data_IF_999149363112
#
_entry.id   IF_999149363112
#
_cell.length_a   1.000
_cell.length_b   1.000
_cell.length_c   1.000
_cell.angle_alpha   90.00
_cell.angle_beta   90.00
_cell.angle_gamma   90.00
#
_symmetry.space_group_name_H-M   'P 1'
#
loop_
_entity.id
_entity.type
_entity.pdbx_description
1 polymer ?
#
# COMPACT_ATOMS: atom_id res chain seq x y z
N UNK A 1 -33.95 -21.59 40.35
CA UNK A 1 -33.29 -22.40 41.30
C UNK A 1 -33.36 -23.72 40.48
N UNK A 2 -31.90 -24.08 40.13
CA UNK A 2 -31.06 -25.13 39.68
C UNK A 2 -29.98 -25.20 38.90
N UNK A 3 -28.59 -24.57 39.26
CA UNK A 3 -27.66 -24.70 38.01
C UNK A 3 -27.70 -26.11 37.80
N UNK A 4 -26.37 -26.13 36.34
CA UNK A 4 -25.95 -27.38 36.19
C UNK A 4 -24.80 -26.58 35.46
N UNK A 5 -23.51 -26.65 36.30
CA UNK A 5 -22.26 -26.36 35.95
C UNK A 5 -21.93 -27.85 35.53
N UNK A 6 -21.07 -28.47 34.34
CA UNK A 6 -20.03 -29.65 34.45
C UNK A 6 -19.38 -29.72 33.27
N UNK A 7 -18.10 -28.85 33.18
CA UNK A 7 -16.99 -29.55 33.13
C UNK A 7 -16.23 -30.13 32.05
N UNK A 8 -15.17 -29.44 31.45
CA UNK A 8 -13.85 -29.66 30.70
C UNK A 8 -13.65 -31.55 30.13
N UNK A 9 -13.18 -31.46 29.02
CA UNK A 9 -11.60 -32.42 28.32
C UNK A 9 -12.12 -32.26 26.98
N UNK A 10 -11.37 -31.53 26.25
CA UNK A 10 -9.80 -31.93 26.24
C UNK A 10 -9.28 -32.71 24.95
N UNK A 11 -8.98 -32.18 24.04
CA UNK A 11 -8.36 -33.12 22.98
C UNK A 11 -7.40 -32.50 21.71
N UNK A 12 -6.32 -31.95 22.22
CA UNK A 12 -5.14 -31.48 21.48
C UNK A 12 -4.28 -32.63 20.57
N UNK A 13 -3.84 -32.48 19.31
CA UNK A 13 -2.94 -33.14 18.87
C UNK A 13 -3.02 -33.23 17.52
N UNK A 14 -3.12 -33.28 15.97
CA UNK A 14 -1.07 -33.08 15.61
C UNK A 14 -1.40 -32.51 14.22
N UNK A 15 -0.88 -31.38 14.43
CA UNK A 15 -0.22 -31.38 12.86
C UNK A 15 1.21 -32.19 12.37
N UNK A 16 0.82 -32.62 11.28
CA UNK A 16 1.78 -33.03 10.52
C UNK A 16 2.62 -32.01 9.80
N UNK A 17 3.79 -31.90 9.96
CA UNK A 17 4.43 -31.14 8.48
C UNK A 17 5.67 -31.90 7.99
N UNK A 18 5.46 -31.63 7.02
CA UNK A 18 6.20 -33.19 6.02
C UNK A 18 7.39 -32.06 5.51
N UNK A 19 8.56 -31.98 6.25
CA UNK A 19 9.59 -31.60 5.53
C UNK A 19 10.19 -32.27 4.69
N UNK A 20 10.09 -32.28 3.47
CA UNK A 20 11.31 -32.73 2.32
C UNK A 20 11.83 -31.60 2.41
N UNK A 21 13.42 -32.13 2.26
CA UNK A 21 14.34 -31.75 1.57
C UNK A 21 15.58 -32.68 0.78
N UNK A 22 15.37 -31.34 -0.23
CA UNK A 22 16.66 -32.12 -1.37
C UNK A 22 16.89 -30.74 -1.77
N UNK A 23 18.39 -30.38 -1.32
CA UNK A 23 19.23 -31.06 -1.79
C UNK A 23 19.80 -30.55 -3.73
N UNK A 24 20.48 -29.09 -3.18
CA UNK A 24 21.23 -28.37 -4.31
C UNK A 24 22.31 -27.07 -3.80
N UNK A 25 23.72 -28.52 -3.96
CA UNK A 25 24.81 -27.89 -4.00
C UNK A 25 24.98 -27.24 -5.35
N UNK A 26 25.40 -25.95 -6.15
CA UNK A 26 25.85 -25.82 -7.07
C UNK A 26 26.97 -24.91 -7.38
N UNK A 27 28.14 -25.53 -6.87
CA UNK A 27 29.41 -24.92 -7.28
C UNK A 27 29.14 -24.08 -8.59
N UNK A 28 30.02 -22.91 -7.80
CA UNK A 28 30.55 -21.81 -8.84
C UNK A 28 32.12 -22.35 -9.27
N UNK A 29 32.09 -22.74 -10.11
CA UNK A 29 33.29 -22.99 -10.50
C UNK A 29 33.83 -21.42 -11.70
N UNK A 30 34.83 -20.85 -11.90
CA UNK A 30 35.31 -20.35 -12.27
C UNK A 30 36.38 -21.07 -13.60
N UNK A 31 35.91 -20.70 -14.61
CA UNK A 31 37.16 -20.96 -15.61
C UNK A 31 37.40 -20.09 -16.66
N UNK A 32 38.61 -19.12 -16.36
CA UNK A 32 39.24 -18.60 -17.30
C UNK A 32 39.65 -19.67 -18.61
N UNK A 33 39.37 -18.75 -19.57
CA UNK A 33 40.06 -19.17 -20.83
C UNK A 33 40.28 -17.41 -21.82
N UNK A 34 41.02 -17.64 -21.31
CA UNK A 34 42.33 -16.50 -22.70
C UNK A 34 42.57 -16.84 -23.13
N UNK A 35 41.74 -16.68 -25.07
CA UNK A 35 42.62 -17.09 -26.19
C UNK A 35 42.49 -15.25 -26.98
N UNK A 36 43.97 -15.02 -27.69
CA UNK A 36 43.69 -13.93 -27.87
C UNK A 36 43.55 -14.51 -29.54
N UNK A 37 42.83 -13.14 -30.28
CA UNK A 37 42.70 -13.90 -31.69
C UNK A 37 42.37 -12.31 -32.68
N UNK A 38 43.58 -11.98 -33.32
CA UNK A 38 43.34 -10.30 -34.02
C UNK A 38 42.59 -11.02 -35.51
N UNK A 39 41.66 -10.27 -35.66
CA UNK A 39 40.94 -10.17 -37.12
C UNK A 39 40.76 -8.32 -36.93
N UNK A 40 41.09 -7.92 -38.61
CA UNK A 40 40.82 -6.84 -39.14
C UNK A 40 39.23 -6.32 -39.71
N UNK A 41 38.92 -5.10 -39.39
CA UNK A 41 38.39 -4.44 -40.47
C UNK A 41 36.90 -4.67 -40.62
N UNK A 42 36.03 -3.83 -40.26
CA UNK A 42 34.97 -2.90 -41.43
C UNK A 42 34.05 -2.13 -40.66
N UNK A 43 34.33 -0.72 -40.76
CA UNK A 43 33.26 -0.25 -40.10
C UNK A 43 31.91 0.19 -41.33
N UNK A 44 31.09 -1.14 -41.01
CA UNK A 44 29.88 -1.04 -41.60
C UNK A 44 28.68 0.16 -40.36
N UNK A 45 28.83 1.57 -41.13
CA UNK A 45 27.77 2.41 -40.63
C UNK A 45 26.49 1.79 -41.16
N UNK A 46 25.93 1.01 -40.14
CA UNK A 46 24.46 0.86 -40.28
C UNK A 46 23.88 2.45 -39.70
N UNK A 47 23.32 2.73 -41.49
CA UNK A 47 22.54 3.81 -41.20
C UNK A 47 21.11 2.83 -40.74
N UNK A 48 21.00 3.28 -39.51
CA UNK A 48 19.74 3.22 -39.11
C UNK A 48 18.72 4.62 -39.28
N UNK A 49 18.19 4.14 -40.19
CA UNK A 49 16.84 5.15 -41.14
C UNK A 49 16.06 4.64 -39.72
N UNK A 50 16.06 5.44 -39.46
CA UNK A 50 14.78 5.57 -38.08
C UNK A 50 13.61 5.89 -38.93
N UNK A 51 12.37 5.04 -38.85
CA UNK A 51 11.53 5.49 -39.82
C UNK A 51 10.73 6.53 -38.56
N UNK A 52 10.29 7.68 -39.51
CA UNK A 52 10.05 8.93 -39.00
C UNK A 52 8.35 8.59 -38.09
N UNK A 53 8.44 8.92 -37.19
CA UNK A 53 7.90 8.67 -35.98
C UNK A 53 6.37 9.33 -36.21
N UNK A 54 5.41 8.71 -36.73
CA UNK A 54 4.27 9.56 -36.90
C UNK A 54 3.93 9.67 -35.55
N UNK A 55 3.66 11.00 -35.53
CA UNK A 55 2.81 11.11 -33.98
C UNK A 55 1.62 9.83 -33.87
N UNK A 56 1.58 9.18 -33.43
CA UNK A 56 0.38 8.32 -32.93
C UNK A 56 0.04 9.03 -31.81
N UNK A 57 -1.05 9.24 -32.34
CA UNK A 57 -2.17 9.80 -31.17
C UNK A 57 -2.79 8.54 -30.14
N UNK A 58 -1.80 8.52 -29.35
CA UNK A 58 -2.14 7.05 -28.26
C UNK A 58 -3.30 7.53 -27.46
N UNK A 59 -4.40 7.06 -27.98
CA UNK A 59 -5.67 7.56 -27.40
C UNK A 59 -5.81 6.84 -25.74
N UNK A 60 -5.41 7.15 -25.06
CA UNK A 60 -5.30 6.97 -23.39
C UNK A 60 -6.37 5.82 -23.04
N UNK A 61 -6.63 5.10 -22.85
CA UNK A 61 -7.98 4.54 -22.23
C UNK A 61 -8.06 4.71 -20.89
N UNK A 62 -9.88 4.81 -20.88
CA UNK A 62 -10.33 5.40 -19.86
C UNK A 62 -10.63 5.28 -18.64
N UNK A 63 -9.81 3.61 -18.18
CA UNK A 63 -9.55 2.97 -16.88
C UNK A 63 -8.50 3.78 -16.43
N UNK A 64 -6.95 4.25 -17.22
CA UNK A 64 -5.90 4.95 -16.93
C UNK A 64 -6.67 6.02 -16.60
N UNK A 65 -7.42 7.30 -16.92
CA UNK A 65 -7.93 8.02 -16.59
C UNK A 65 -7.98 8.11 -15.22
N UNK A 66 -9.01 6.79 -15.28
CA UNK A 66 -9.93 6.74 -13.65
C UNK A 66 -8.87 6.03 -12.55
N UNK A 67 -7.74 5.63 -13.70
CA UNK A 67 -7.23 5.87 -11.85
C UNK A 67 -6.30 6.95 -11.58
N UNK A 68 -5.72 7.89 -12.73
CA UNK A 68 -5.06 9.09 -12.30
C UNK A 68 -6.06 9.93 -11.25
N UNK A 69 -7.06 9.98 -11.86
CA UNK A 69 -8.20 10.59 -10.98
C UNK A 69 -8.32 10.17 -9.69
N UNK A 70 -8.43 8.36 -9.40
CA UNK A 70 -8.73 8.44 -8.29
C UNK A 70 -7.58 8.20 -7.11
N UNK A 71 -6.23 8.48 -7.88
CA UNK A 71 -4.89 8.49 -6.90
C UNK A 71 -5.12 10.30 -7.02
N UNK A 72 -5.31 11.23 -7.45
CA UNK A 72 -5.14 12.66 -7.00
C UNK A 72 -6.62 12.57 -6.41
N UNK A 73 -7.58 12.08 -6.12
CA UNK A 73 -8.69 12.50 -5.23
C UNK A 73 -8.12 11.69 -4.28
N UNK A 74 -7.63 10.15 -3.43
CA UNK A 74 -7.11 9.94 -2.33
C UNK A 74 -5.96 10.80 -2.05
N UNK A 75 -4.98 11.49 -2.38
CA UNK A 75 -4.18 12.59 -1.90
C UNK A 75 -4.48 13.48 -1.75
N UNK A 76 -5.57 14.34 -1.78
CA UNK A 76 -5.92 15.62 -1.36
C UNK A 76 -7.38 15.03 -0.74
N UNK A 77 -7.74 13.57 -0.41
CA UNK A 77 -7.93 13.28 1.27
C UNK A 77 -7.33 13.09 2.43
N UNK A 78 -6.19 12.85 1.85
CA UNK A 78 -5.20 12.06 2.63
C UNK A 78 -4.73 13.67 2.98
N UNK A 79 -4.95 14.83 2.43
CA UNK A 79 -4.13 16.13 3.18
C UNK A 79 -5.30 16.74 3.97
N UNK A 80 -6.46 16.41 3.47
CA UNK A 80 -7.77 16.90 4.94
C UNK A 80 -7.47 16.04 5.63
N UNK A 81 -6.96 14.82 5.94
CA UNK A 81 -7.19 14.50 7.36
C UNK A 81 -5.62 14.70 7.80
N UNK A 82 -4.74 15.27 7.04
CA UNK A 82 -3.24 15.68 8.11
C UNK A 82 -3.89 17.33 8.40
N UNK A 83 -4.21 17.38 7.46
CA UNK A 83 -4.69 19.15 8.07
C UNK A 83 -5.38 19.47 9.32
N UNK A 84 -6.96 18.87 9.21
CA UNK A 84 -7.74 18.41 10.14
C UNK A 84 -7.36 17.75 11.44
N UNK A 85 -5.99 17.22 11.29
CA UNK A 85 -5.34 16.72 12.51
C UNK A 85 -4.06 17.12 13.17
N UNK A 86 -3.49 18.09 13.00
CA UNK A 86 -1.93 18.39 13.34
C UNK A 86 -1.26 17.78 14.03
N UNK A 87 -2.15 17.84 15.26
CA UNK A 87 -0.83 17.44 16.35
C UNK A 87 -1.27 15.65 16.54
N UNK A 88 -1.66 15.17 15.96
CA UNK A 88 -1.65 13.47 15.30
C UNK A 88 -0.81 13.42 14.92
N UNK A 89 -0.33 14.33 13.89
CA UNK A 89 0.69 13.91 12.60
C UNK A 89 1.99 13.52 12.83
N UNK A 90 2.80 12.37 12.60
CA UNK A 90 4.41 12.48 12.45
C UNK A 90 4.53 13.48 11.82
N UNK A 91 6.13 14.43 12.04
CA UNK A 91 6.68 15.02 11.45
C UNK A 91 7.69 14.18 11.35
N UNK A 92 8.45 14.11 9.66
CA UNK A 92 9.74 13.52 9.22
C UNK A 92 9.55 11.80 8.70
N UNK A 93 10.43 11.01 8.58
CA UNK A 93 10.63 10.02 8.49
C UNK A 93 10.02 8.89 9.76
N UNK A 94 8.90 7.52 8.93
CA UNK A 94 8.30 6.98 10.00
C UNK A 94 9.31 5.90 10.18
N UNK A 95 9.28 5.55 11.40
CA UNK A 95 10.25 4.41 12.11
C UNK A 95 10.43 3.22 11.64
N UNK A 96 11.79 2.92 11.85
CA UNK A 96 11.65 0.94 11.25
C UNK A 96 10.90 0.29 12.27
N UNK A 97 10.23 -0.06 11.87
CA UNK A 97 9.21 -2.02 12.75
C UNK A 97 8.31 -0.45 13.09
N UNK A 98 7.11 -0.65 12.51
CA UNK A 98 5.70 0.72 13.29
C UNK A 98 5.06 -0.08 14.56
N UNK A 99 4.63 0.83 15.32
CA UNK A 99 3.92 0.15 16.31
C UNK A 99 2.49 -0.46 15.94
N UNK A 100 2.07 0.44 14.96
CA UNK A 100 0.96 -0.49 14.47
C UNK A 100 0.76 0.22 12.50
N UNK A 101 0.08 -1.01 11.54
CA UNK A 101 -0.39 -0.23 10.58
C UNK A 101 -1.95 -0.02 10.84
N UNK A 102 -3.24 0.69 10.61
CA UNK A 102 -4.56 0.89 10.52
C UNK A 102 -4.95 0.84 9.11
N UNK A 103 -5.20 -0.17 8.73
CA UNK A 103 -6.38 0.34 7.36
C UNK A 103 -7.44 0.25 7.93
N UNK A 104 -7.85 1.58 7.56
CA UNK A 104 -9.55 1.65 7.50
C UNK A 104 -10.36 2.07 5.95
N UNK A 105 -11.22 1.09 6.05
CA UNK A 105 -12.20 1.65 4.89
C UNK A 105 -13.49 2.14 5.08
N UNK A 106 -13.33 3.14 4.31
CA UNK A 106 -14.47 4.23 4.25
C UNK A 106 -15.72 4.16 3.09
N UNK A 107 -16.59 4.87 3.18
CA UNK A 107 -17.41 5.23 2.06
C UNK A 107 -17.54 6.54 2.24
N UNK A 108 -17.66 7.53 1.20
CA UNK A 108 -17.86 9.13 0.60
C UNK A 108 -18.42 9.18 -0.28
N UNK A 109 -19.67 9.60 0.10
CA UNK A 109 -20.78 9.95 -0.86
C UNK A 109 -20.21 11.62 -2.12
N UNK A 110 -21.06 11.75 -2.99
CA UNK A 110 -20.88 12.52 -3.10
C UNK A 110 -20.88 14.24 -3.41
N UNK A 111 -20.80 14.52 -2.00
CA UNK A 111 -21.10 15.91 -1.23
C UNK A 111 -19.87 16.01 -0.43
N UNK A 112 -18.94 14.90 -0.10
CA UNK A 112 -17.88 14.47 0.50
C UNK A 112 -18.20 14.14 1.88
N UNK A 113 -19.08 13.57 2.38
CA UNK A 113 -19.41 13.13 3.52
C UNK A 113 -19.56 11.92 3.74
N UNK A 114 -18.61 11.18 5.00
CA UNK A 114 -18.01 9.55 5.24
C UNK A 114 -19.22 9.23 5.54
N UNK A 115 -19.89 8.56 5.15
CA UNK A 115 -21.03 7.79 5.31
C UNK A 115 -20.94 6.19 5.96
N UNK A 116 -20.06 5.73 5.83
CA UNK A 116 -19.49 4.63 6.26
C UNK A 116 -18.21 4.40 6.63
N UNK A 117 -17.50 4.00 7.69
CA UNK A 117 -16.43 3.85 8.30
C UNK A 117 -16.17 2.57 8.76
N UNK A 118 -14.59 2.09 9.22
CA UNK A 118 -14.38 0.10 9.80
C UNK A 118 -12.99 0.19 9.37
N UNK A 119 -12.50 -0.31 10.87
CA UNK A 119 -11.24 -1.20 10.62
C UNK A 119 -11.39 -2.54 9.23
N UNK A 120 -10.22 -2.02 8.65
CA UNK A 120 -10.19 -3.17 7.82
C UNK A 120 -9.36 -4.31 7.75
N UNK A 121 -7.88 -3.67 8.36
CA UNK A 121 -6.45 -4.24 8.92
C UNK A 121 -6.18 -3.44 9.95
N UNK A 122 -5.84 -4.16 11.27
CA UNK A 122 -5.21 -3.72 12.12
C UNK A 122 -4.16 -5.26 13.09
N UNK A 123 -3.16 -4.77 13.83
CA UNK A 123 -2.89 -5.50 14.74
C UNK A 123 -3.47 -5.60 16.03
N UNK A 124 -4.49 -4.98 16.11
CA UNK A 124 -5.26 -5.18 17.57
C UNK A 124 -4.89 -4.17 18.67
N UNK A 125 -4.37 -2.57 18.59
CA UNK A 125 -4.18 -2.07 19.20
C UNK A 125 -5.46 -1.03 18.91
N UNK A 126 -6.12 -1.03 20.05
CA UNK A 126 -6.87 -0.11 20.49
C UNK A 126 -6.69 1.47 20.24
N UNK A 127 -6.10 1.38 20.66
CA UNK A 127 -5.21 3.18 20.76
C UNK A 127 -5.48 3.76 19.28
N UNK A 128 -4.49 3.08 18.89
CA UNK A 128 -4.31 3.23 17.35
C UNK A 128 -5.61 3.14 16.58
N UNK A 129 -6.19 1.86 16.24
CA UNK A 129 -7.73 1.60 15.89
C UNK A 129 -8.81 3.24 16.16
N UNK A 130 -8.66 2.86 17.09
CA UNK A 130 -9.96 4.82 18.04
C UNK A 130 -9.05 5.70 17.32
N UNK A 131 -7.80 6.15 17.47
CA UNK A 131 -7.36 7.21 16.86
C UNK A 131 -7.22 7.62 15.32
N UNK A 132 -7.55 6.80 14.43
CA UNK A 132 -7.14 6.19 13.02
C UNK A 132 -9.12 6.74 12.45
N UNK A 133 -9.99 5.86 12.99
CA UNK A 133 -10.72 6.36 12.71
C UNK A 133 -11.85 7.64 13.36
N UNK A 134 -11.23 8.52 14.50
CA UNK A 134 -11.36 9.30 15.51
C UNK A 134 -10.82 10.51 14.49
N UNK A 135 -9.75 10.63 14.21
CA UNK A 135 -9.14 11.41 13.08
C UNK A 135 -9.85 11.67 11.58
N UNK A 136 -9.97 10.05 10.90
CA UNK A 136 -10.93 10.19 10.00
C UNK A 136 -12.45 11.48 9.73
N UNK A 137 -12.86 11.01 11.06
CA UNK A 137 -14.41 11.55 11.57
C UNK A 137 -14.39 13.14 11.56
N UNK A 138 -12.97 13.30 12.13
CA UNK A 138 -12.94 14.83 12.42
C UNK A 138 -12.29 15.64 10.80
N UNK A 139 -11.75 14.79 10.16
CA UNK A 139 -11.45 15.17 8.69
C UNK A 139 -12.93 15.79 7.86
N UNK A 140 -13.77 15.04 8.36
CA UNK A 140 -15.04 15.68 7.24
C UNK A 140 -15.91 16.59 7.60
N UNK A 141 -15.95 17.89 6.38
CA UNK A 141 -16.18 16.87 5.07
C UNK A 141 -14.79 16.44 4.57
N UNK A 142 -14.55 15.29 3.94
CA UNK A 142 -13.65 15.43 2.91
C UNK A 142 -13.81 16.11 1.49
N UNK A 143 -12.92 16.34 0.78
CA UNK A 143 -13.18 16.75 -0.90
C UNK A 143 -14.03 15.90 -1.34
N UNK A 144 -14.67 16.73 -2.11
CA UNK A 144 -16.18 16.19 -2.89
C UNK A 144 -15.21 15.20 -4.06
N UNK A 145 -16.06 13.62 -4.61
CA UNK A 145 -15.37 12.81 -5.06
C UNK A 145 -15.44 13.57 -6.39
N UNK A 146 -14.99 13.30 -7.67
CA UNK A 146 -14.80 13.37 -9.13
C UNK A 146 -15.96 12.55 -9.48
N UNK A 147 -17.05 13.03 -9.93
CA UNK A 147 -18.20 12.14 -10.45
C UNK A 147 -18.03 10.82 -11.37
N UNK A 148 -16.89 10.92 -12.15
CA UNK A 148 -16.81 9.78 -12.46
C UNK A 148 -16.22 8.67 -11.70
N UNK A 149 -15.60 8.54 -10.79
CA UNK A 149 -15.32 8.05 -9.68
C UNK A 149 -16.29 7.27 -8.71
N UNK A 150 -17.58 8.29 -8.81
CA UNK A 150 -18.75 7.23 -8.34
C UNK A 150 -19.50 5.67 -9.00
N UNK A 151 -20.22 5.14 -7.67
CA UNK A 151 -20.75 4.09 -8.01
C UNK A 151 -21.73 4.60 -8.35
N UNK A 152 -23.03 3.78 -9.02
CA UNK A 152 -24.63 3.83 -9.07
C UNK A 152 -25.31 4.47 -7.84
N UNK A 153 -24.64 4.23 -6.82
CA UNK A 153 -25.17 5.21 -5.31
C UNK A 153 -24.69 6.59 -5.44
N UNK A 154 -23.90 7.04 -6.17
CA UNK A 154 -23.43 8.04 -5.78
C UNK A 154 -22.28 8.52 -4.54
N UNK A 155 -21.64 7.20 -4.58
CA UNK A 155 -20.87 7.03 -3.52
C UNK A 155 -19.41 6.37 -4.07
N UNK A 156 -18.37 6.19 -3.56
CA UNK A 156 -16.86 6.16 -3.68
C UNK A 156 -16.46 4.97 -2.20
N UNK A 157 -15.99 4.04 -2.28
CA UNK A 157 -15.16 3.51 -1.23
C UNK A 157 -13.97 3.14 -1.47
N UNK A 158 -12.90 3.51 -0.26
CA UNK A 158 -11.72 4.09 -0.07
C UNK A 158 -10.83 3.07 0.96
N UNK A 159 -9.90 3.06 0.56
CA UNK A 159 -8.72 2.75 1.61
C UNK A 159 -7.61 3.49 2.19
N UNK A 160 -7.74 3.66 3.41
CA UNK A 160 -6.08 4.54 3.58
C UNK A 160 -5.74 4.18 4.94
N UNK A 161 -4.37 4.17 4.56
CA UNK A 161 -3.40 3.25 6.04
C UNK A 161 -2.77 4.18 7.06
N UNK A 162 -3.19 4.14 8.22
CA UNK A 162 -2.44 4.91 9.30
C UNK A 162 -0.84 4.59 9.64
N UNK A 163 -0.05 4.64 9.40
CA UNK A 163 1.32 4.09 9.95
C UNK A 163 1.79 4.80 11.10
N UNK A 164 1.39 3.99 12.23
CA UNK A 164 1.73 4.78 13.75
C UNK A 164 3.18 4.48 14.59
N UNK A 165 3.73 5.16 15.08
CA UNK A 165 4.90 5.02 15.89
C UNK A 165 4.45 5.08 17.07
N UNK A 166 5.31 4.67 17.97
CA UNK A 166 5.57 4.52 19.24
C UNK A 166 5.01 5.38 19.84
N UNK A 167 5.26 7.21 19.85
CA UNK A 167 4.79 8.26 19.99
C UNK A 167 3.40 8.76 19.92
N UNK A 168 2.72 7.51 19.30
CA UNK A 168 1.27 7.17 19.05
C UNK A 168 1.07 8.64 17.88
N UNK A 169 1.89 9.15 17.13
CA UNK A 169 2.18 9.62 16.12
C UNK A 169 1.55 9.34 14.78
N UNK A 170 1.10 9.57 13.62
CA UNK A 170 0.91 8.54 12.44
C UNK A 170 1.30 9.36 10.93
N UNK A 171 1.78 8.44 9.82
CA UNK A 171 1.63 9.19 8.78
C UNK A 171 0.41 8.62 7.73
N UNK A 172 -0.05 9.07 6.66
CA UNK A 172 -0.85 8.48 6.09
C UNK A 172 -0.23 7.87 4.89
N UNK A 173 -0.18 6.42 4.37
CA UNK A 173 0.42 6.07 3.22
C UNK A 173 0.54 6.79 2.41
N UNK A 174 -0.60 7.61 1.80
CA UNK A 174 -0.78 8.20 0.29
C UNK A 174 -0.17 9.78 0.65
N UNK A 175 0.64 10.18 1.88
CA UNK A 175 1.45 10.99 1.82
C UNK A 175 2.93 10.76 2.61
N UNK A 176 3.17 8.98 2.72
CA UNK A 176 4.10 9.17 3.84
C UNK A 176 5.46 9.01 3.14
N UNK A 177 6.59 9.19 3.85
CA UNK A 177 7.83 9.19 3.05
C UNK A 177 8.11 7.65 2.64
N UNK A 178 9.12 7.22 2.31
CA UNK A 178 9.41 5.39 2.38
C UNK A 178 10.24 5.29 3.86
N UNK A 179 10.23 4.50 4.72
CA UNK A 179 10.15 3.52 6.20
C UNK A 179 11.55 3.69 6.15
N UNK A 180 11.76 4.13 7.13
CA UNK A 180 13.78 3.81 7.62
C UNK A 180 13.93 2.64 7.67
N UNK A 181 14.64 1.97 7.32
CA UNK A 181 15.15 0.64 6.69
C UNK A 181 16.28 0.33 7.85
N UNK A 182 16.02 -0.96 8.88
CA UNK A 182 17.17 -1.19 9.47
C UNK A 182 18.11 -1.69 8.88
N UNK A 183 19.18 -0.84 8.48
CA UNK A 183 20.57 -1.77 8.25
C UNK A 183 21.19 -2.60 9.08
N UNK A 184 21.54 -3.19 9.46
CA UNK A 184 22.16 -3.92 10.67
C UNK A 184 23.71 -5.02 10.21
#
# INVERSE_FOLDING_TARGET
MLLRTRHLRGLARRLTRRFVAYGGTSSWRTDCVLLTGALAVTVAGCTFTLPVHEKTVVSTPVAAINSLTLDEYRNAVAKRIVERNPSYVLHGKPQAMLRSLVVVSFTVDANGHVVESKIYRTNGDDETESTALATLRRAAPLPQPPGKLLNGRGQLELFEDWLFNDDGKFQLRELASPQAETFN
#
